data_IF_223943214509
#
_entry.id   IF_223943214509
#
_cell.length_a   1.000
_cell.length_b   1.000
_cell.length_c   1.000
_cell.angle_alpha   90.00
_cell.angle_beta   90.00
_cell.angle_gamma   90.00
#
_symmetry.space_group_name_H-M   'P 1'
#
loop_
_entity.id
_entity.type
_entity.pdbx_description
1 polymer ?
#
# COMPACT_ATOMS: atom_id res chain seq x y z
N UNK A 1 21.61 -36.30 23.99
CA UNK A 1 20.79 -35.64 24.44
C UNK A 1 20.97 -34.25 24.00
N UNK A 2 20.39 -34.14 22.78
CA UNK A 2 20.72 -33.18 21.97
C UNK A 2 19.13 -32.07 22.31
N UNK A 3 19.57 -30.91 23.46
CA UNK A 3 18.27 -30.19 23.21
C UNK A 3 17.77 -29.77 21.48
N UNK A 4 16.38 -29.68 21.60
CA UNK A 4 15.50 -29.75 20.67
C UNK A 4 15.04 -27.79 20.87
N UNK A 5 15.78 -27.12 19.96
CA UNK A 5 15.33 -25.97 19.78
C UNK A 5 14.09 -25.84 19.39
N UNK A 6 13.27 -25.15 20.56
CA UNK A 6 11.55 -24.76 20.51
C UNK A 6 11.12 -23.86 19.13
N UNK A 7 10.38 -24.66 17.87
CA UNK A 7 9.80 -24.01 17.00
C UNK A 7 9.61 -22.48 17.09
N UNK A 8 9.92 -21.81 16.30
CA UNK A 8 9.18 -20.36 16.48
C UNK A 8 7.70 -20.43 16.97
N UNK A 9 7.04 -20.25 17.69
CA UNK A 9 5.80 -20.26 17.53
C UNK A 9 5.19 -19.21 16.46
N UNK A 10 3.78 -19.57 16.34
CA UNK A 10 3.13 -18.45 15.41
C UNK A 10 3.55 -17.56 15.37
N UNK A 11 3.52 -16.51 14.42
CA UNK A 11 3.06 -15.16 14.52
C UNK A 11 1.65 -14.89 13.85
N UNK A 12 1.58 -14.04 15.70
CA UNK A 12 0.47 -13.59 16.15
C UNK A 12 -0.08 -12.78 15.12
N UNK A 13 0.28 -11.91 14.16
CA UNK A 13 -0.84 -11.14 13.47
C UNK A 13 -1.59 -11.37 12.46
N UNK A 14 -2.39 -11.23 12.14
CA UNK A 14 -3.43 -11.28 10.74
C UNK A 14 -2.89 -11.20 10.05
N UNK A 15 -2.62 -11.72 8.68
CA UNK A 15 -2.26 -11.66 7.47
C UNK A 15 -3.30 -10.89 7.17
N UNK A 16 -2.02 -9.74 6.30
CA UNK A 16 -2.25 -8.35 5.51
C UNK A 16 -3.94 -8.69 4.74
N UNK A 17 -4.42 -7.17 4.59
CA UNK A 17 -5.90 -7.85 3.85
C UNK A 17 -5.38 -7.66 2.25
N UNK A 18 -5.24 -8.22 1.35
CA UNK A 18 -4.16 -8.06 0.47
C UNK A 18 -5.59 -7.99 -0.66
N UNK A 19 -6.56 -8.10 -0.62
CA UNK A 19 -7.53 -8.27 -1.16
C UNK A 19 -8.10 -6.74 -1.04
N UNK A 20 -8.66 -6.15 0.27
CA UNK A 20 -9.14 -4.91 0.08
C UNK A 20 -8.09 -4.01 0.07
N UNK A 21 -6.54 -3.67 -0.19
CA UNK A 21 -5.45 -3.23 -0.38
C UNK A 21 -5.57 -2.99 -2.50
N UNK A 22 -5.83 -4.35 -2.52
CA UNK A 22 -5.86 -4.49 -4.22
C UNK A 22 -7.45 -3.53 -4.38
N UNK A 23 -8.29 -3.39 -4.12
CA UNK A 23 -9.83 -2.73 -4.15
C UNK A 23 -9.15 -1.66 -4.13
N UNK A 24 -8.75 -1.01 -2.79
CA UNK A 24 -8.12 0.23 -2.85
C UNK A 24 -7.44 1.18 -4.19
N UNK A 25 -6.20 0.28 -4.55
CA UNK A 25 -5.36 0.90 -5.16
C UNK A 25 -6.09 0.70 -6.81
N UNK A 26 -6.86 -0.02 -7.00
CA UNK A 26 -8.31 0.05 -8.55
C UNK A 26 -8.89 1.13 -8.50
N UNK A 27 -9.57 1.49 -6.70
CA UNK A 27 -10.18 2.57 -6.56
C UNK A 27 -8.99 3.91 -7.19
N UNK A 28 -7.92 4.02 -6.35
CA UNK A 28 -6.93 5.00 -7.15
C UNK A 28 -6.84 5.20 -8.18
N UNK A 29 -6.92 4.30 -8.67
CA UNK A 29 -6.94 4.81 -10.57
C UNK A 29 -8.28 4.95 -11.21
N UNK A 30 -9.45 4.37 -10.57
CA UNK A 30 -10.69 4.97 -11.35
C UNK A 30 -10.53 6.95 -10.89
N UNK A 31 -11.81 7.44 -12.00
CA UNK A 31 -11.79 9.01 -11.90
C UNK A 31 -12.77 8.92 -10.35
N UNK A 32 -12.36 10.05 -10.28
CA UNK A 32 -13.51 10.36 -8.57
C UNK A 32 -14.81 10.67 -9.19
N UNK A 33 -15.62 10.06 -7.89
CA UNK A 33 -17.24 9.85 -7.98
C UNK A 33 -18.02 8.94 -9.52
N UNK A 34 -16.40 8.05 -9.44
CA UNK A 34 -17.12 7.37 -10.60
C UNK A 34 -17.65 6.20 -10.00
N UNK A 35 -18.70 5.11 -10.87
CA UNK A 35 -19.16 3.91 -9.79
C UNK A 35 -18.23 2.92 -9.85
N UNK A 36 -17.26 2.99 -10.91
CA UNK A 36 -15.78 2.11 -10.42
C UNK A 36 -15.11 2.58 -9.13
N UNK A 37 -15.36 3.53 -9.21
CA UNK A 37 -14.23 3.81 -7.78
C UNK A 37 -14.88 4.00 -6.54
N UNK A 38 -16.45 4.37 -6.37
CA UNK A 38 -17.47 4.23 -5.29
C UNK A 38 -16.97 2.05 -5.00
N UNK A 39 -17.67 1.09 -6.52
CA UNK A 39 -17.47 0.41 -5.88
C UNK A 39 -16.28 -0.45 -5.51
N UNK A 40 -15.42 0.17 -5.58
CA UNK A 40 -13.83 -0.11 -5.36
C UNK A 40 -13.14 -0.27 -4.19
N UNK A 41 -13.93 1.14 -3.40
CA UNK A 41 -14.08 1.56 -1.70
C UNK A 41 -15.28 0.64 -1.04
N UNK A 42 -16.31 0.35 -1.50
CA UNK A 42 -17.05 -0.58 -0.83
C UNK A 42 -17.17 -1.91 -0.64
N UNK A 43 -16.76 -2.59 -1.95
CA UNK A 43 -15.54 -4.35 -1.37
C UNK A 43 -14.48 -3.44 -0.75
N UNK A 44 -13.80 -2.70 -0.38
CA UNK A 44 -12.71 -2.70 0.47
C UNK A 44 -13.07 -2.60 1.44
N UNK A 45 -13.78 -1.74 1.94
CA UNK A 45 -14.47 -1.47 2.98
C UNK A 45 -15.19 -2.69 3.68
N UNK A 46 -15.90 -3.49 2.72
CA UNK A 46 -16.58 -4.66 3.57
C UNK A 46 -15.50 -5.69 4.11
N UNK A 47 -14.25 -5.92 3.20
CA UNK A 47 -13.65 -7.16 3.24
C UNK A 47 -12.40 -6.61 4.87
N UNK A 48 -12.51 -5.05 4.85
CA UNK A 48 -11.92 -4.53 6.06
C UNK A 48 -13.01 -4.50 7.38
N UNK A 49 -14.15 -4.42 7.08
CA UNK A 49 -14.93 -4.63 8.45
C UNK A 49 -15.49 -6.20 8.41
N UNK A 50 -14.80 -6.89 7.85
CA UNK A 50 -14.85 -8.16 8.33
C UNK A 50 -13.84 -8.98 8.66
N UNK A 51 -12.98 -7.94 8.88
CA UNK A 51 -11.87 -8.10 10.19
C UNK A 51 -11.63 -7.84 11.40
N UNK A 52 -12.74 -6.63 11.60
CA UNK A 52 -13.09 -6.22 12.74
C UNK A 52 -13.49 -7.06 13.99
N UNK A 53 -13.29 -7.28 14.91
CA UNK A 53 -13.22 -8.34 16.34
C UNK A 53 -14.66 -8.50 16.29
N UNK A 54 -15.69 -9.54 16.12
CA UNK A 54 -17.13 -9.75 16.57
C UNK A 54 -18.05 -9.67 17.65
N UNK A 55 -17.77 -8.41 17.74
CA UNK A 55 -18.77 -7.59 19.23
C UNK A 55 -20.45 -7.51 18.11
N UNK A 56 -20.53 -9.16 18.14
CA UNK A 56 -22.42 -9.54 18.02
C UNK A 56 -23.37 -9.42 16.72
N UNK A 57 -22.23 -9.63 15.87
CA UNK A 57 -22.85 -9.47 14.45
C UNK A 57 -23.97 -11.25 14.20
N UNK A 58 -24.62 -10.98 14.27
CA UNK A 58 -25.76 -12.34 13.93
C UNK A 58 -24.92 -13.20 12.80
N UNK A 59 -24.70 -14.15 12.75
CA UNK A 59 -24.35 -14.99 11.64
C UNK A 59 -25.49 -15.32 11.09
N UNK A 60 -26.13 -14.62 10.34
CA UNK A 60 -27.21 -14.92 9.04
C UNK A 60 -25.83 -15.54 7.68
N UNK A 61 -26.49 -16.53 7.09
CA UNK A 61 -26.51 -16.61 5.60
C UNK A 61 -27.02 -15.51 4.77
N UNK A 62 -26.35 -14.37 4.39
CA UNK A 62 -26.66 -13.15 3.93
C UNK A 62 -26.49 -13.22 2.05
N UNK A 63 -27.47 -14.14 2.11
CA UNK A 63 -27.40 -14.45 -0.10
C UNK A 63 -28.24 -13.17 -0.38
N UNK A 64 -27.70 -11.68 -0.30
CA UNK A 64 -27.83 -10.77 -0.80
C UNK A 64 -26.24 -10.39 -0.95
N UNK A 65 -26.19 -9.09 -3.12
CA UNK A 65 -25.27 -8.93 -3.18
C UNK A 65 -24.56 -7.82 -2.30
N UNK A 66 -23.54 -8.38 -2.03
CA UNK A 66 -22.40 -7.37 -1.62
C UNK A 66 -22.37 -5.97 -1.98
N UNK A 67 -21.68 -5.27 -1.11
CA UNK A 67 -22.17 -3.76 -1.07
C UNK A 67 -21.89 -3.07 -2.44
N UNK A 68 -20.81 -3.52 -3.43
CA UNK A 68 -20.79 -3.07 -4.91
C UNK A 68 -21.43 -3.49 -5.87
N UNK A 69 -22.26 -4.62 -5.62
CA UNK A 69 -23.47 -5.39 -6.03
C UNK A 69 -24.51 -4.67 -6.17
N UNK A 70 -24.79 -4.59 -4.64
CA UNK A 70 -26.56 -3.69 -4.19
C UNK A 70 -26.12 -1.69 -5.12
N UNK A 71 -24.76 -1.66 -5.16
CA UNK A 71 -24.57 -0.46 -5.61
C UNK A 71 -24.99 -0.27 -7.52
N UNK A 72 -24.36 -1.33 -7.78
CA UNK A 72 -24.64 -1.58 -9.39
C UNK A 72 -26.19 -1.65 -10.26
N UNK A 73 -26.86 -2.46 -9.11
CA UNK A 73 -28.32 -2.72 -8.62
C UNK A 73 -29.05 -1.21 -9.13
N UNK A 74 -28.87 -0.71 -8.18
CA UNK A 74 -29.12 0.81 -7.79
C UNK A 74 -29.23 1.74 -8.84
N UNK A 75 -27.74 2.00 -9.13
CA UNK A 75 -27.32 2.39 -10.56
C UNK A 75 -28.24 2.23 -12.18
N UNK A 76 -28.35 0.30 -11.61
CA UNK A 76 -29.31 0.48 -13.19
C UNK A 76 -30.59 0.53 -12.88
N UNK A 77 -31.55 0.57 -11.99
CA UNK A 77 -32.29 0.95 -11.35
C UNK A 77 -32.53 2.66 -11.66
N UNK A 78 -31.83 3.10 -11.27
CA UNK A 78 -31.70 4.87 -11.46
C UNK A 78 -31.15 5.57 -12.89
N UNK A 79 -31.28 3.84 -14.17
CA UNK A 79 -30.43 4.73 -15.65
C UNK A 79 -31.78 5.54 -15.90
N UNK A 80 -32.54 6.23 -15.36
CA UNK A 80 -33.34 6.93 -16.52
C UNK A 80 -33.09 8.61 -15.82
N UNK A 81 -33.85 9.35 -16.63
CA UNK A 81 -33.70 11.00 -16.49
C UNK A 81 -34.25 11.52 -15.31
N UNK A 82 -33.05 12.07 -14.64
CA UNK A 82 -32.69 12.36 -12.87
C UNK A 82 -31.81 11.14 -11.83
N UNK A 83 -32.26 10.11 -12.57
CA UNK A 83 -31.99 8.92 -11.39
C UNK A 83 -30.27 8.82 -11.55
N UNK A 84 -29.59 9.19 -12.67
CA UNK A 84 -27.95 9.53 -12.82
C UNK A 84 -27.74 11.14 -12.28
N UNK A 85 -28.11 11.99 -11.78
CA UNK A 85 -28.23 12.94 -10.87
C UNK A 85 -28.18 12.56 -9.76
N UNK A 86 -29.01 11.73 -9.22
CA UNK A 86 -29.32 11.24 -7.98
C UNK A 86 -28.04 10.44 -7.67
N UNK A 87 -27.57 9.50 -8.58
CA UNK A 87 -26.84 8.40 -8.61
C UNK A 87 -25.22 9.36 -8.17
N UNK A 88 -25.07 10.26 -8.90
CA UNK A 88 -23.92 10.27 -9.00
C UNK A 88 -23.46 11.78 -7.72
N UNK A 89 -24.53 12.40 -6.87
CA UNK A 89 -24.69 12.99 -5.88
C UNK A 89 -24.50 11.90 -4.55
N UNK A 90 -24.81 10.38 -4.59
CA UNK A 90 -24.77 9.94 -3.72
C UNK A 90 -23.38 9.37 -3.57
N UNK A 91 -22.40 9.28 -5.01
CA UNK A 91 -21.30 8.98 -5.01
C UNK A 91 -20.00 10.27 -4.34
N UNK A 92 -20.69 11.43 -5.05
CA UNK A 92 -19.93 12.02 -4.23
C UNK A 92 -20.28 12.78 -2.52
N UNK A 93 -21.29 12.32 -1.94
CA UNK A 93 -21.13 12.55 -0.70
C UNK A 93 -20.49 10.77 -0.06
N UNK A 94 -21.00 9.64 -0.74
CA UNK A 94 -20.38 8.59 -0.10
C UNK A 94 -18.40 8.02 -0.05
N UNK A 95 -18.39 8.42 -1.38
CA UNK A 95 -16.63 8.46 -1.33
C UNK A 95 -15.53 9.25 -0.04
N UNK A 96 -16.34 10.57 0.03
CA UNK A 96 -15.07 10.89 1.45
C UNK A 96 -15.16 10.47 2.70
N UNK A 97 -16.57 9.93 3.14
CA UNK A 97 -17.40 8.77 4.28
C UNK A 97 -15.94 7.70 4.15
N UNK A 98 -16.36 7.06 2.99
CA UNK A 98 -16.02 6.01 2.99
C UNK A 98 -14.24 5.84 2.97
N UNK A 99 -13.73 6.93 2.38
CA UNK A 99 -12.25 7.11 2.31
C UNK A 99 -11.82 7.51 4.02
N UNK A 100 -12.42 8.21 4.66
CA UNK A 100 -11.98 8.78 6.10
C UNK A 100 -12.14 7.04 6.76
N UNK A 101 -12.96 6.44 6.54
CA UNK A 101 -13.12 4.96 7.36
C UNK A 101 -12.51 4.46 7.06
N UNK A 102 -11.87 4.25 5.99
CA UNK A 102 -10.82 2.98 5.16
C UNK A 102 -9.28 3.70 5.77
N UNK A 103 -9.40 4.67 6.00
CA UNK A 103 -8.13 5.46 5.97
C UNK A 103 -7.97 4.92 7.83
N UNK A 104 -8.52 5.14 8.73
CA UNK A 104 -9.01 5.00 10.00
C UNK A 104 -8.45 3.36 10.40
N UNK A 105 -9.67 2.36 9.76
CA UNK A 105 -9.05 1.17 9.89
C UNK A 105 -7.65 0.52 9.31
N UNK A 106 -7.16 1.13 8.33
CA UNK A 106 -5.86 0.89 8.31
C UNK A 106 -4.69 1.42 8.72
N UNK A 107 -4.85 2.39 9.84
CA UNK A 107 -3.71 2.71 10.94
C UNK A 107 -3.33 4.02 10.12
N UNK A 108 -4.11 4.97 9.34
CA UNK A 108 -3.59 5.64 8.74
C UNK A 108 -2.45 6.36 7.71
N UNK A 109 -2.73 5.22 6.37
CA UNK A 109 -1.55 4.99 5.59
C UNK A 109 -1.10 5.86 4.93
N UNK A 110 -2.00 7.27 4.97
CA UNK A 110 -1.62 8.57 4.34
C UNK A 110 -0.14 9.33 4.87
N UNK A 111 -0.39 8.42 6.16
CA UNK A 111 1.33 9.12 6.88
C UNK A 111 2.26 8.32 6.85
N UNK A 112 2.48 7.06 6.11
CA UNK A 112 3.45 6.45 6.26
C UNK A 112 3.80 6.25 4.53
N UNK A 113 5.32 6.55 4.38
CA UNK A 113 6.17 6.45 2.99
C UNK A 113 6.99 5.38 2.99
N UNK A 114 7.02 4.03 2.58
CA UNK A 114 7.87 3.05 1.86
C UNK A 114 8.90 3.34 0.96
N UNK A 115 10.15 3.82 1.15
CA UNK A 115 10.97 4.44 0.46
C UNK A 115 11.90 2.62 0.12
N UNK A 116 12.50 2.87 -1.50
CA UNK A 116 13.39 1.40 -1.49
C UNK A 116 14.46 2.44 -2.53
N UNK A 117 14.80 3.79 -2.80
CA UNK A 117 15.65 4.09 -3.61
C UNK A 117 15.72 5.86 -3.44
N UNK A 118 16.12 6.58 -4.39
CA UNK A 118 16.34 7.89 -4.37
C UNK A 118 15.79 9.20 -2.84
N UNK A 119 14.71 8.51 -3.41
CA UNK A 119 14.17 9.48 -1.53
C UNK A 119 15.30 8.87 0.08
N UNK A 120 15.47 7.60 0.00
CA UNK A 120 16.34 7.07 1.00
C UNK A 120 16.91 8.32 1.64
N UNK A 121 17.31 8.24 3.34
CA UNK A 121 18.57 8.93 3.66
C UNK A 121 19.64 8.72 2.99
N UNK A 122 20.47 10.04 2.54
CA UNK A 122 21.76 10.19 2.12
C UNK A 122 21.94 10.05 0.73
N UNK A 123 20.09 9.02 0.05
CA UNK A 123 20.25 9.54 -1.51
C UNK A 123 19.93 11.00 -1.97
N UNK A 124 20.48 11.25 -3.84
CA UNK A 124 20.35 12.42 -4.17
C UNK A 124 18.80 13.26 -4.09
N UNK A 125 18.18 12.50 -3.97
CA UNK A 125 16.66 13.20 -3.95
C UNK A 125 15.74 13.20 -2.38
N UNK A 126 16.72 12.67 -1.57
CA UNK A 126 16.12 12.42 -0.34
C UNK A 126 15.74 13.94 0.53
N UNK A 127 16.48 15.41 -0.12
CA UNK A 127 16.07 16.35 0.12
C UNK A 127 14.58 17.04 -0.30
N UNK A 128 13.51 15.52 -0.95
CA UNK A 128 12.31 15.71 -1.36
C UNK A 128 11.07 15.83 0.31
N UNK A 129 11.67 14.56 0.95
CA UNK A 129 11.59 14.44 2.06
C UNK A 129 11.94 14.93 3.90
N UNK A 130 13.56 15.03 2.88
CA UNK A 130 14.38 15.89 4.15
C UNK A 130 13.54 17.12 4.97
N UNK A 131 12.71 17.65 5.46
CA UNK A 131 11.88 18.88 6.03
C UNK A 131 10.46 18.18 6.56
N UNK A 132 10.34 16.78 6.24
CA UNK A 132 9.20 16.12 7.04
C UNK A 132 9.83 15.70 8.20
N UNK A 133 9.26 16.11 9.43
CA UNK A 133 9.68 15.71 10.58
C UNK A 133 8.64 14.10 11.24
N UNK A 134 9.41 13.33 11.05
CA UNK A 134 9.34 11.57 11.35
C UNK A 134 9.93 11.09 11.61
N UNK A 135 9.45 9.89 11.64
CA UNK A 135 10.39 8.16 12.47
C UNK A 135 11.01 7.67 11.03
N UNK A 136 12.28 6.96 10.32
CA UNK A 136 12.15 5.92 9.61
C UNK A 136 12.75 4.55 10.36
N UNK A 137 11.77 3.74 9.22
CA UNK A 137 12.04 1.99 10.44
C UNK A 137 12.51 1.66 8.97
N UNK A 138 13.46 0.59 9.43
CA UNK A 138 13.43 -0.35 8.54
C UNK A 138 12.47 -1.55 8.03
N UNK A 139 12.07 -1.81 6.89
CA UNK A 139 10.74 -2.88 6.58
C UNK A 139 11.34 -3.53 5.25
N UNK A 140 10.61 -4.80 4.77
CA UNK A 140 10.18 -5.55 4.08
C UNK A 140 9.00 -5.10 3.08
N UNK A 141 8.66 -5.16 2.08
CA UNK A 141 7.53 -5.38 0.78
C UNK A 141 7.72 -6.32 -0.10
N UNK A 142 6.59 -7.27 -0.58
CA UNK A 142 6.80 -7.93 -1.35
C UNK A 142 6.64 -7.47 -2.78
N UNK A 143 7.38 -7.96 -3.84
CA UNK A 143 7.65 -7.83 -5.02
C UNK A 143 9.06 -7.69 -5.58
N UNK A 144 9.20 -7.19 -6.81
CA UNK A 144 10.61 -7.12 -7.41
C UNK A 144 11.54 -5.62 -7.67
N UNK A 145 12.54 -5.79 -7.61
CA UNK A 145 13.45 -4.83 -7.42
C UNK A 145 13.72 -4.61 -8.87
N UNK A 146 13.94 -3.70 -9.88
CA UNK A 146 14.59 -3.54 -11.49
C UNK A 146 15.64 -2.43 -11.26
N UNK A 147 16.78 -2.76 -11.11
CA UNK A 147 17.68 -2.00 -11.34
C UNK A 147 17.86 -0.96 -12.72
N UNK A 148 18.56 -0.24 -12.75
CA UNK A 148 19.02 1.35 -13.49
C UNK A 148 19.21 0.55 -14.99
N UNK A 149 17.77 1.14 -15.81
CA UNK A 149 17.80 0.78 -17.56
C UNK A 149 16.82 -0.19 -17.66
N UNK A 150 16.57 -0.42 -16.94
CA UNK A 150 14.94 -1.87 -16.79
C UNK A 150 14.08 -0.63 -17.45
N UNK A 151 13.60 0.08 -18.15
CA UNK A 151 12.23 0.91 -18.81
C UNK A 151 12.55 1.79 -17.97
N UNK A 152 12.83 2.71 -16.26
CA UNK A 152 13.08 3.41 -15.52
C UNK A 152 13.62 4.29 -16.34
N UNK A 153 13.46 5.48 -17.16
CA UNK A 153 13.67 6.42 -18.02
C UNK A 153 14.43 7.52 -17.15
N UNK A 154 14.48 7.52 -15.91
CA UNK A 154 15.09 8.27 -14.91
C UNK A 154 16.77 8.08 -14.84
N UNK A 155 16.72 6.29 -14.72
CA UNK A 155 18.26 5.54 -14.45
C UNK A 155 17.94 5.71 -12.81
N UNK A 156 16.70 5.68 -12.39
CA UNK A 156 16.51 5.27 -10.61
C UNK A 156 16.04 3.31 -10.67
N UNK A 157 16.20 2.69 -9.35
CA UNK A 157 15.50 1.67 -9.27
C UNK A 157 14.06 2.14 -9.71
N UNK A 158 12.94 0.73 -9.89
CA UNK A 158 11.93 0.63 -10.27
C UNK A 158 11.52 -0.37 -9.23
N UNK A 159 10.57 -0.43 -8.61
CA UNK A 159 9.28 -1.28 -7.58
C UNK A 159 8.29 -2.05 -8.30
N UNK A 160 8.15 -3.31 -8.23
CA UNK A 160 6.25 -3.89 -9.32
C UNK A 160 6.53 -4.96 -7.63
N UNK A 161 4.95 -4.49 -7.56
CA UNK A 161 4.56 -5.50 -6.23
C UNK A 161 4.53 -7.10 -6.81
N UNK A 162 4.14 -7.62 -5.78
CA UNK A 162 4.28 -8.90 -6.79
C UNK A 162 4.16 -10.09 -5.63
N UNK A 163 2.92 -11.29 -5.15
CA UNK A 163 3.17 -12.45 -4.49
C UNK A 163 4.47 -13.30 -4.77
N UNK A 164 5.12 -13.30 -5.85
CA UNK A 164 5.69 -14.28 -6.47
C UNK A 164 7.16 -14.72 -5.30
N UNK A 165 7.59 -14.08 -4.43
CA UNK A 165 8.55 -14.53 -3.34
C UNK A 165 9.57 -13.60 -3.35
N UNK A 166 9.59 -12.38 -4.34
CA UNK A 166 10.78 -11.44 -4.26
C UNK A 166 10.44 -10.54 -2.87
N UNK A 167 11.10 -10.22 -1.95
CA UNK A 167 11.71 -9.26 -1.19
C UNK A 167 12.08 -8.09 -1.25
N UNK A 168 11.08 -7.18 -0.99
CA UNK A 168 12.44 -6.06 -1.44
C UNK A 168 12.35 -5.20 0.12
N UNK A 169 13.81 -4.43 0.74
CA UNK A 169 13.65 -4.14 1.58
C UNK A 169 13.57 -2.22 1.58
N UNK A 170 12.99 -1.50 2.25
CA UNK A 170 12.69 -0.23 2.28
C UNK A 170 12.74 0.16 3.67
N UNK A 171 12.84 1.49 3.54
CA UNK A 171 12.55 2.20 4.79
C UNK A 171 11.43 3.37 4.52
N UNK A 172 10.48 2.87 5.91
CA UNK A 172 9.19 3.47 5.98
C UNK A 172 9.62 4.86 6.73
N UNK A 173 9.02 6.04 6.04
CA UNK A 173 9.15 6.98 6.72
C UNK A 173 7.57 7.40 7.35
N UNK A 174 7.23 7.70 8.40
CA UNK A 174 6.11 7.73 9.04
C UNK A 174 6.58 9.14 9.47
N UNK A 175 5.39 9.94 9.48
CA UNK A 175 4.93 11.35 9.17
C UNK A 175 4.05 12.06 9.31
N UNK A 176 3.73 12.94 10.73
CA UNK A 176 1.90 13.63 10.18
C UNK A 176 1.72 14.90 9.18
N UNK A 177 2.89 15.30 8.69
CA UNK A 177 3.11 16.07 7.33
C UNK A 177 3.03 15.80 5.65
N UNK A 178 2.92 14.20 5.61
CA UNK A 178 3.24 13.44 4.60
C UNK A 178 1.69 13.91 3.82
N UNK A 179 0.55 14.37 4.40
CA UNK A 179 -0.63 14.37 3.75
C UNK A 179 -0.35 15.82 2.87
N UNK A 180 0.18 16.72 3.73
CA UNK A 180 0.58 17.66 2.91
C UNK A 180 1.83 18.18 1.67
N UNK A 181 1.88 17.43 1.69
CA UNK A 181 3.41 16.83 0.46
C UNK A 181 3.01 15.72 -0.94
N UNK A 182 2.10 14.99 -0.60
CA UNK A 182 1.80 14.11 -1.60
C UNK A 182 1.69 14.81 -2.96
N UNK A 183 0.92 15.72 -3.27
CA UNK A 183 1.20 16.08 -4.66
C UNK A 183 2.15 16.28 -5.48
N UNK A 184 3.09 17.08 -4.58
CA UNK A 184 4.47 17.56 -4.97
C UNK A 184 5.39 16.46 -4.96
N UNK A 185 5.16 15.57 -4.53
CA UNK A 185 5.94 13.70 -4.46
C UNK A 185 5.73 13.61 -5.99
N UNK A 186 3.77 13.19 -6.03
CA UNK A 186 3.38 12.62 -7.32
C UNK A 186 4.05 13.79 -8.60
N UNK A 187 4.09 14.90 -8.36
CA UNK A 187 4.60 15.59 -9.65
C UNK A 187 6.33 15.18 -9.79
N UNK A 188 6.59 15.23 -9.14
CA UNK A 188 8.22 14.87 -9.21
C UNK A 188 8.40 13.67 -9.26
N UNK A 189 7.74 12.35 -9.20
CA UNK A 189 8.01 11.03 -9.61
C UNK A 189 7.27 10.91 -11.13
N UNK A 190 6.68 11.23 -11.49
CA UNK A 190 6.07 11.93 -12.76
C UNK A 190 4.85 10.56 -12.94
N UNK A 191 5.50 10.02 -14.33
CA UNK A 191 4.41 9.20 -14.90
C UNK A 191 5.16 7.75 -14.90
N UNK A 192 6.11 8.00 -14.66
CA UNK A 192 7.02 6.91 -14.51
C UNK A 192 7.18 6.01 -13.30
N UNK A 193 6.14 6.66 -12.36
CA UNK A 193 5.90 5.92 -11.14
C UNK A 193 5.03 6.29 -10.51
N UNK A 194 4.09 5.51 -10.38
CA UNK A 194 2.72 5.51 -9.57
C UNK A 194 2.55 5.46 -8.07
N UNK A 195 1.64 6.18 -6.93
CA UNK A 195 1.89 6.07 -5.99
C UNK A 195 0.46 4.84 -5.50
N UNK A 196 1.08 3.76 -5.08
CA UNK A 196 -0.29 2.61 -4.82
C UNK A 196 0.36 2.39 -3.06
N UNK A 197 -0.94 1.66 -2.28
CA UNK A 197 -0.38 1.11 -0.99
C UNK A 197 -0.03 -0.71 -1.46
N UNK A 198 0.61 -0.59 -0.22
CA UNK A 198 1.01 -1.96 -0.23
C UNK A 198 1.68 -2.45 1.32
N UNK A 199 0.91 -4.09 1.54
CA UNK A 199 1.68 -4.12 3.12
C UNK A 199 2.97 -3.65 3.51
N UNK A 200 3.81 -3.64 4.26
CA UNK A 200 5.02 -3.42 4.57
C UNK A 200 5.29 -4.10 5.82
N UNK A 201 6.20 -5.40 5.52
CA UNK A 201 6.57 -5.82 7.34
C UNK A 201 7.68 -4.84 7.62
N UNK A 202 7.35 -4.44 9.30
CA UNK A 202 8.33 -3.30 9.22
C UNK A 202 8.70 -3.71 10.99
N UNK A 203 10.06 -3.56 11.09
CA UNK A 203 10.79 -4.36 12.31
C UNK A 203 10.34 -2.73 13.59
N UNK A 204 9.70 -4.11 14.43
CA UNK A 204 9.29 -3.33 15.76
C UNK A 204 10.42 -2.59 16.55
N UNK A 205 10.40 -1.07 16.38
CA UNK A 205 11.21 -0.07 17.42
C UNK A 205 10.98 -0.10 18.48
N UNK A 206 11.52 -1.07 19.80
CA UNK A 206 11.39 -1.02 20.55
C UNK A 206 11.70 0.43 21.23
N UNK A 207 10.13 1.02 21.40
CA UNK A 207 10.09 2.53 22.27
C UNK A 207 10.90 2.41 23.32
N UNK A 208 12.28 2.51 23.45
CA UNK A 208 13.06 2.30 24.83
C UNK A 208 12.13 3.84 25.84
N UNK A 209 11.21 3.39 26.84
CA UNK A 209 11.03 3.62 28.36
C UNK A 209 12.20 3.40 28.88
N UNK A 210 13.10 4.50 29.00
CA UNK A 210 13.63 4.63 29.81
C UNK A 210 13.62 4.22 31.64
N UNK A 211 13.51 2.87 31.66
CA UNK A 211 13.13 2.63 32.76
C UNK A 211 14.67 1.74 33.31
N UNK A 212 15.69 2.00 34.28
CA UNK A 212 17.16 1.50 34.38
C UNK A 212 16.23 0.18 35.04
N UNK A 213 17.29 -0.91 34.53
CA UNK A 213 17.35 -2.23 35.21
C UNK A 213 17.59 -3.21 34.10
N UNK A 214 19.05 -3.97 34.43
CA UNK A 214 19.31 -4.64 33.66
C UNK A 214 18.91 -5.75 34.11
N UNK A 215 18.38 -6.36 32.22
CA UNK A 215 17.38 -7.98 32.22
C UNK A 215 18.37 -8.39 31.14
N UNK A 216 18.93 -9.47 30.72
CA UNK A 216 19.75 -10.49 30.23
C UNK A 216 17.99 -11.27 29.65
N UNK A 217 17.49 -10.28 28.78
CA UNK A 217 16.45 -11.01 27.58
C UNK A 217 16.48 -11.19 26.39
N UNK A 218 17.02 -12.24 25.43
CA UNK A 218 16.85 -12.31 23.66
C UNK A 218 15.71 -11.76 24.14
N UNK A 219 15.97 -10.47 22.87
CA UNK A 219 15.10 -9.57 22.49
C UNK A 219 14.42 -10.33 21.46
N UNK A 220 12.67 -10.86 21.32
CA UNK A 220 11.80 -11.35 20.34
C UNK A 220 12.32 -9.88 19.45
N UNK A 221 12.88 -9.43 18.43
CA UNK A 221 12.41 -8.87 17.11
C UNK A 221 10.81 -8.99 16.62
N UNK A 222 9.71 -8.46 17.42
CA UNK A 222 8.43 -8.21 17.08
C UNK A 222 8.85 -7.72 15.46
N UNK A 223 8.30 -8.64 14.69
CA UNK A 223 7.65 -7.85 12.72
C UNK A 223 6.32 -7.60 12.82
N UNK A 224 5.99 -6.30 12.41
CA UNK A 224 4.45 -5.99 12.26
C UNK A 224 4.44 -5.34 11.05
N UNK A 225 3.15 -6.22 10.26
CA UNK A 225 2.54 -5.17 9.07
C UNK A 225 1.95 -3.95 9.38
N UNK A 226 2.00 -3.20 8.22
CA UNK A 226 1.56 -1.84 8.12
C UNK A 226 1.27 -1.06 6.66
N UNK A 227 0.10 -0.57 6.25
CA UNK A 227 0.15 -0.86 5.04
C UNK A 227 0.60 0.49 4.49
N UNK A 228 1.58 0.85 3.83
CA UNK A 228 2.08 2.07 3.30
C UNK A 228 2.00 2.62 1.87
N UNK A 229 2.31 3.58 1.57
CA UNK A 229 2.41 4.36 0.01
C UNK A 229 3.62 4.20 -0.13
N UNK A 230 3.64 3.48 -1.87
CA UNK A 230 5.06 3.37 -1.98
C UNK A 230 4.86 3.31 -3.67
N UNK A 231 5.70 4.10 -4.31
CA UNK A 231 6.15 4.30 -5.84
C UNK A 231 6.15 3.05 -6.23
N UNK A 232 5.28 2.46 -7.02
CA UNK A 232 5.32 1.16 -8.37
C UNK A 232 6.08 1.94 -9.63
N UNK A 233 6.43 1.29 -10.23
CA UNK A 233 6.92 1.25 -11.75
C UNK A 233 5.55 1.05 -12.68
N UNK A 234 5.17 2.13 -13.54
CA UNK A 234 4.23 1.89 -14.36
C UNK A 234 4.40 1.13 -15.48
N UNK A 235 5.70 1.46 -16.39
CA UNK A 235 5.95 0.79 -17.50
C UNK A 235 7.26 0.46 -17.78
N UNK A 236 6.92 -1.20 -17.91
CA UNK A 236 7.69 -2.04 -18.36
C UNK A 236 7.70 -1.55 -20.03
N UNK A 237 8.54 -0.63 -20.52
CA UNK A 237 8.97 -0.67 -21.75
C UNK A 237 9.70 -1.49 -21.74
N UNK A 238 10.18 -2.67 -22.42
CA UNK A 238 10.72 -4.00 -23.08
C UNK A 238 12.31 -3.22 -23.32
N UNK A 239 13.81 -3.45 -23.12
CA UNK A 239 14.70 -2.89 -24.02
C UNK A 239 14.47 -3.57 -25.69
N UNK A 240 14.62 -2.55 -26.38
CA UNK A 240 14.78 -3.34 -27.79
C UNK A 240 15.86 -3.91 -28.26
N UNK A 241 15.43 -4.79 -28.71
CA UNK A 241 16.76 -6.13 -28.36
C UNK A 241 17.59 -5.77 -29.17
N UNK A 242 18.78 -5.58 -28.02
CA UNK A 242 20.16 -5.40 -28.19
C UNK A 242 20.65 -5.48 -29.62
N UNK A 243 20.59 -4.74 -30.59
CA UNK A 243 21.20 -4.82 -32.22
C UNK A 243 22.44 -5.78 -31.65
N UNK A 244 22.47 -6.80 -32.79
CA UNK A 244 23.21 -7.53 -33.12
C UNK A 244 24.60 -6.83 -33.13
N UNK A 245 25.21 -7.09 -32.21
CA UNK A 245 26.91 -7.07 -32.67
C UNK A 245 27.41 -7.72 -33.60
N UNK A 246 27.32 -7.28 -34.74
CA UNK A 246 28.34 -7.44 -36.16
C UNK A 246 29.94 -7.54 -35.10
N UNK A 247 30.08 -9.41 -35.12
CA UNK A 247 31.82 -9.34 -34.71
C UNK A 247 32.30 -8.56 -36.18
N UNK A 248 33.27 -7.50 -35.42
CA UNK A 248 34.65 -6.99 -36.46
C UNK A 248 35.34 -8.03 -36.50
N UNK A 249 35.15 -8.62 -38.18
CA UNK A 249 36.01 -9.95 -38.31
C UNK A 249 37.36 -8.68 -39.10
N UNK A 250 38.56 -9.21 -38.47
CA UNK A 250 40.12 -8.79 -38.98
C UNK A 250 40.20 -10.01 -40.13
#
# INVERSE_FOLDING_TARGET
MTADDPAPGPSRDPAPPRGAISRLNEARLAPEHSSARLGALLSAFEELAALLPDEGRRAGEDTRPGAAGALAELEALLAGPGGEAGAAALREYLEPILERLIEALLDHPERRLAVYGSLLPGENNHHHVATLVGRWTEGTVEGTLHDRGWAARQGYPGFIPGSSGGRVAVKVLESLALPDVWDRLDAFEGEAYRRILAPVEMQEVETGAVSGTAGSGTAGSGTVWRVCNIYELTNLARPARAKDREPDSA
#
